data_IF_685406288527
#
_entry.id   IF_685406288527
#
_cell.length_a   1.000
_cell.length_b   1.000
_cell.length_c   1.000
_cell.angle_alpha   90.00
_cell.angle_beta   90.00
_cell.angle_gamma   90.00
#
_symmetry.space_group_name_H-M   'P 1'
#
loop_
_entity.id
_entity.type
_entity.pdbx_description
1 polymer ?
#
# COMPACT_ATOMS: atom_id res chain seq x y z
N UNK A 1 25.97 -6.03 7.29
CA UNK A 1 25.62 -4.76 6.17
C UNK A 1 24.02 -4.69 6.15
N UNK A 2 24.15 -3.28 6.13
CA UNK A 2 23.34 -2.40 6.61
C UNK A 2 22.29 -2.64 4.97
N UNK A 3 22.98 -2.67 3.66
CA UNK A 3 22.09 -2.93 2.71
C UNK A 3 21.41 -3.67 2.29
N UNK A 4 21.68 -4.84 3.52
CA UNK A 4 20.89 -6.35 2.93
C UNK A 4 19.06 -6.52 3.31
N UNK A 5 18.65 -4.66 3.78
CA UNK A 5 17.31 -4.77 3.58
C UNK A 5 16.64 -3.47 3.21
N UNK A 6 17.66 -3.10 2.35
CA UNK A 6 17.12 -1.40 1.36
C UNK A 6 17.04 -2.68 0.30
N UNK A 7 15.81 -2.40 -0.76
CA UNK A 7 15.53 -3.11 -1.94
C UNK A 7 14.62 -1.36 -2.80
N UNK A 8 14.83 -1.07 -3.78
CA UNK A 8 14.26 -0.48 -4.66
C UNK A 8 14.12 -1.19 -5.95
N UNK A 9 12.76 -1.11 -6.29
CA UNK A 9 11.63 -1.44 -7.55
C UNK A 9 11.49 -0.27 -8.10
N UNK A 10 11.25 -0.68 -9.80
CA UNK A 10 10.46 0.34 -10.79
C UNK A 10 9.34 -0.49 -10.76
N UNK A 11 8.44 -0.14 -11.30
CA UNK A 11 7.21 -0.53 -12.21
C UNK A 11 7.88 -0.97 -13.31
N UNK A 12 7.31 -2.04 -14.31
CA UNK A 12 7.62 -2.30 -15.32
C UNK A 12 6.33 -1.60 -16.16
N UNK A 13 5.99 -0.64 -16.91
CA UNK A 13 5.76 0.21 -17.99
C UNK A 13 4.72 -0.61 -18.86
N UNK A 14 3.52 -0.82 -19.11
CA UNK A 14 2.76 -0.94 -20.26
C UNK A 14 2.05 0.54 -21.06
N UNK A 15 2.41 0.88 -22.10
CA UNK A 15 2.38 1.61 -22.88
C UNK A 15 0.78 2.01 -22.97
N UNK A 16 -0.20 1.38 -22.82
CA UNK A 16 -1.64 1.66 -22.85
C UNK A 16 -1.99 2.22 -21.33
N UNK A 17 -1.37 1.70 -20.22
CA UNK A 17 -1.85 2.37 -18.95
C UNK A 17 -1.40 3.77 -18.72
N UNK A 18 -0.49 4.78 -19.44
CA UNK A 18 0.75 5.74 -19.58
C UNK A 18 -0.51 6.84 -18.62
N UNK A 19 -2.04 6.94 -19.43
CA UNK A 19 -2.68 7.79 -18.91
C UNK A 19 -3.33 8.02 -17.57
N UNK A 20 -3.90 6.98 -17.20
CA UNK A 20 -4.42 6.51 -16.14
C UNK A 20 -3.24 6.34 -15.26
N UNK A 21 -1.98 6.07 -15.04
CA UNK A 21 -1.21 6.10 -14.28
C UNK A 21 -0.67 7.31 -13.74
N UNK A 22 -0.69 8.15 -15.24
CA UNK A 22 0.17 9.89 -14.67
C UNK A 22 -1.72 10.37 -13.90
N UNK A 23 -2.27 9.95 -14.27
CA UNK A 23 -3.63 11.15 -13.41
C UNK A 23 -3.71 10.65 -12.10
N UNK A 24 -3.11 9.41 -12.35
CA UNK A 24 -3.28 8.78 -10.26
C UNK A 24 -1.82 8.91 -9.57
N UNK A 25 -1.11 9.54 -10.22
CA UNK A 25 0.40 9.69 -9.41
C UNK A 25 1.30 8.38 -9.27
N UNK A 26 1.34 7.42 -10.26
CA UNK A 26 1.38 6.31 -9.79
C UNK A 26 3.19 6.82 -9.65
N UNK A 27 3.55 5.74 -8.84
CA UNK A 27 5.23 5.76 -8.57
C UNK A 27 6.18 5.58 -9.27
N UNK A 28 7.23 6.53 -9.34
CA UNK A 28 8.58 6.20 -10.43
C UNK A 28 9.51 4.70 -9.54
N UNK A 29 9.35 5.27 -8.49
CA UNK A 29 10.44 4.07 -7.89
C UNK A 29 9.51 3.76 -6.36
N UNK A 30 9.50 2.67 -5.62
CA UNK A 30 9.93 2.58 -3.98
C UNK A 30 10.60 1.85 -3.33
N UNK A 31 10.93 2.23 -2.16
CA UNK A 31 11.73 2.02 -1.24
C UNK A 31 11.44 0.63 -0.63
N UNK A 32 12.19 -0.59 -0.42
CA UNK A 32 11.03 -0.95 0.95
C UNK A 32 11.99 -1.48 1.88
N UNK A 33 11.90 -1.15 3.15
CA UNK A 33 12.70 -1.82 4.32
C UNK A 33 12.59 -2.86 5.10
N UNK A 34 13.61 -3.54 5.47
CA UNK A 34 13.12 -5.02 6.62
C UNK A 34 13.30 -4.08 7.83
N UNK A 35 13.43 -2.91 8.38
CA UNK A 35 13.37 -2.88 9.77
C UNK A 35 12.25 -1.36 9.57
N UNK A 36 11.79 -1.10 8.49
CA UNK A 36 10.42 0.40 8.58
C UNK A 36 11.35 1.33 7.96
N UNK A 37 10.86 2.27 7.57
CA UNK A 37 11.03 4.57 7.60
C UNK A 37 10.10 4.36 8.79
N UNK A 38 10.49 5.52 9.46
CA UNK A 38 10.15 6.24 10.07
C UNK A 38 8.93 7.56 9.51
N UNK A 39 8.45 8.83 9.90
CA UNK A 39 8.15 9.67 9.36
C UNK A 39 9.29 10.75 8.85
N UNK A 40 10.50 10.67 9.82
CA UNK A 40 11.20 11.63 9.50
C UNK A 40 12.06 11.59 8.00
N UNK A 41 12.17 9.77 7.63
CA UNK A 41 12.58 9.41 6.27
C UNK A 41 11.58 9.92 5.12
N UNK A 42 9.89 9.82 5.66
CA UNK A 42 9.16 10.39 4.16
C UNK A 42 9.50 11.70 4.25
N UNK A 43 9.86 12.88 5.17
CA UNK A 43 10.22 14.13 5.13
C UNK A 43 11.37 14.15 4.45
N UNK A 44 12.57 13.68 4.69
CA UNK A 44 13.31 13.72 4.42
C UNK A 44 13.56 13.19 3.01
N UNK A 45 13.00 12.08 2.50
CA UNK A 45 12.62 11.74 0.37
C UNK A 45 11.87 12.99 0.25
N UNK A 46 11.12 13.71 0.34
CA UNK A 46 10.19 14.80 0.12
C UNK A 46 11.19 16.14 -0.14
N UNK A 47 12.04 16.19 0.45
CA UNK A 47 12.80 17.31 0.51
C UNK A 47 13.93 17.73 -0.61
N UNK A 48 14.11 16.10 -1.07
CA UNK A 48 15.46 16.01 -2.21
C UNK A 48 15.37 16.62 -3.47
N UNK A 49 15.98 16.58 -3.98
CA UNK A 49 16.23 17.30 -5.50
C UNK A 49 15.57 16.91 -6.41
N UNK A 50 14.33 17.11 -7.25
CA UNK A 50 14.01 16.01 -8.38
C UNK A 50 12.83 15.36 -7.67
N UNK A 51 12.45 14.90 -6.45
CA UNK A 51 11.54 14.14 -6.11
C UNK A 51 10.04 15.42 -5.83
N UNK A 52 9.15 14.87 -6.62
CA UNK A 52 7.85 15.64 -6.40
C UNK A 52 6.66 15.50 -5.59
N UNK A 53 6.47 14.17 -5.23
CA UNK A 53 6.03 13.14 -4.27
C UNK A 53 6.64 12.17 -3.66
N UNK A 54 6.25 12.15 -2.10
CA UNK A 54 6.44 11.06 -1.57
C UNK A 54 6.09 10.82 -0.48
N UNK A 55 5.19 9.41 -0.19
CA UNK A 55 4.06 8.82 0.48
C UNK A 55 4.80 7.43 1.53
N UNK A 56 4.90 7.74 2.89
CA UNK A 56 5.03 6.12 3.58
C UNK A 56 3.56 5.24 3.37
N UNK A 57 3.93 4.44 3.57
CA UNK A 57 2.99 3.40 3.22
C UNK A 57 3.30 2.12 4.26
N UNK A 58 2.18 1.38 5.14
CA UNK A 58 1.54 0.59 5.25
C UNK A 58 1.37 -0.55 4.55
N UNK A 59 1.43 -2.01 5.02
CA UNK A 59 0.71 -3.09 4.09
C UNK A 59 0.59 -4.04 4.80
N UNK A 60 -0.15 -5.27 5.10
CA UNK A 60 -0.23 -6.51 5.63
C UNK A 60 -1.43 -7.26 5.30
N UNK A 61 -1.38 -8.57 4.74
CA UNK A 61 -1.83 -9.64 4.41
C UNK A 61 -2.66 -10.30 5.29
N UNK A 62 -4.17 -9.94 5.31
CA UNK A 62 -4.81 -10.88 5.96
C UNK A 62 -5.76 -12.04 5.61
N UNK A 63 -6.17 -12.88 6.25
CA UNK A 63 -7.07 -13.85 5.82
C UNK A 63 -8.68 -13.27 6.84
N UNK A 64 -9.49 -13.26 5.60
CA UNK A 64 -11.20 -12.92 6.37
C UNK A 64 -11.79 -14.08 5.71
N UNK A 65 -12.91 -14.22 6.16
CA UNK A 65 -13.94 -15.22 6.11
C UNK A 65 -14.86 -14.30 4.63
N UNK A 66 -15.65 -14.52 3.85
CA UNK A 66 -16.21 -13.98 2.63
C UNK A 66 -17.67 -14.62 3.13
N UNK A 67 -19.08 -14.25 2.76
CA UNK A 67 -20.16 -14.45 2.61
C UNK A 67 -20.82 -16.11 3.10
N UNK A 68 -19.98 -16.74 2.09
CA UNK A 68 -19.96 -18.67 2.14
C UNK A 68 -18.93 -19.29 3.06
N UNK A 69 -18.42 -18.08 3.80
CA UNK A 69 -18.15 -18.79 5.09
C UNK A 69 -16.22 -19.06 4.51
N UNK A 70 -15.37 -18.69 3.71
CA UNK A 70 -14.68 -19.03 3.03
C UNK A 70 -13.46 -18.58 3.21
N UNK A 71 -12.69 -19.08 3.74
CA UNK A 71 -11.27 -17.94 3.81
C UNK A 71 -10.55 -17.89 2.65
N UNK A 72 -10.60 -16.07 3.03
CA UNK A 72 -9.37 -15.52 1.36
C UNK A 72 -8.29 -15.28 1.86
N UNK A 73 -7.64 -14.57 1.54
CA UNK A 73 -6.57 -13.33 1.70
C UNK A 73 -6.85 -12.23 1.11
N UNK A 74 -7.06 -11.23 1.87
CA UNK A 74 -6.92 -9.55 1.62
C UNK A 74 -5.75 -8.94 1.91
N UNK A 75 -4.91 -8.46 0.78
CA UNK A 75 -4.13 -7.10 1.01
C UNK A 75 -4.58 -5.74 1.47
N UNK A 76 -4.35 -5.67 2.74
CA UNK A 76 -4.77 -4.83 3.50
C UNK A 76 -3.46 -3.15 3.18
N UNK A 77 -3.68 -2.52 2.46
CA UNK A 77 -2.60 -1.15 2.42
C UNK A 77 -3.51 -0.43 2.84
N UNK A 78 -2.53 1.10 3.46
CA UNK A 78 -3.21 2.95 3.46
C UNK A 78 -2.90 3.27 2.55
N UNK A 79 -4.02 4.07 2.79
CA UNK A 79 -4.50 4.65 1.92
C UNK A 79 -2.69 6.29 1.48
N UNK A 80 -2.47 6.42 0.32
CA UNK A 80 -1.11 7.56 0.44
C UNK A 80 -2.08 9.07 -0.23
N UNK A 81 -1.72 9.76 0.11
CA UNK A 81 -2.33 10.94 -0.10
C UNK A 81 -1.98 11.68 -1.28
N UNK A 82 -0.73 11.98 -1.79
CA UNK A 82 0.04 12.55 -3.33
C UNK A 82 0.46 11.70 -4.38
N UNK A 83 0.60 10.07 -3.56
CA UNK A 83 1.76 9.01 -4.94
C UNK A 83 -0.07 7.75 -4.51
N UNK A 84 0.46 6.90 -6.18
CA UNK A 84 -0.93 6.34 -6.02
C UNK A 84 -2.51 6.36 -5.58
N UNK A 85 -2.73 7.72 -5.97
CA UNK A 85 -4.35 7.90 -5.65
C UNK A 85 -5.24 7.52 -6.02
N UNK A 86 -5.94 7.00 -5.11
CA UNK A 86 -7.62 5.81 -5.49
C UNK A 86 -8.02 6.56 -6.28
N UNK A 87 -9.10 5.47 -7.48
CA UNK A 87 -9.96 6.32 -8.35
C UNK A 87 -10.96 5.62 -7.25
N UNK A 88 -12.36 6.55 -6.85
CA UNK A 88 -13.52 5.66 -6.59
C UNK A 88 -14.41 5.31 -7.34
N UNK A 89 -14.90 4.17 -7.27
CA UNK A 89 -16.14 3.99 -8.28
C UNK A 89 -17.41 4.27 -7.96
N UNK A 90 -17.61 3.41 -6.42
CA UNK A 90 -18.82 3.98 -5.77
C UNK A 90 -18.88 3.87 -4.57
N UNK A 91 -19.93 4.89 -3.47
CA UNK A 91 -19.96 5.08 -2.45
C UNK A 91 -18.89 6.46 -2.31
N UNK A 92 -17.95 6.15 -1.18
CA UNK A 92 -17.10 7.43 -0.66
C UNK A 92 -15.97 7.17 -0.44
N UNK A 93 -14.59 7.98 -0.20
CA UNK A 93 -13.70 7.41 0.56
C UNK A 93 -13.62 7.53 1.92
N UNK A 94 -13.43 6.90 2.89
CA UNK A 94 -13.23 6.74 4.04
C UNK A 94 -12.69 7.92 5.13
N UNK A 95 -13.84 8.07 6.32
CA UNK A 95 -13.76 9.34 6.98
C UNK A 95 -13.02 9.44 8.36
N UNK A 96 -13.29 7.49 8.86
CA UNK A 96 -12.47 7.24 10.16
C UNK A 96 -11.65 6.35 10.06
N UNK A 97 -11.16 5.55 10.67
CA UNK A 97 -10.07 4.84 10.82
C UNK A 97 -10.12 3.36 10.95
N UNK A 98 -11.57 3.24 11.10
CA UNK A 98 -12.17 1.75 11.24
C UNK A 98 -12.87 1.87 9.49
N UNK A 99 -13.26 2.41 8.96
CA UNK A 99 -13.41 2.43 7.89
C UNK A 99 -12.56 1.91 6.50
N UNK A 100 -12.78 0.94 5.68
CA UNK A 100 -12.34 0.74 4.26
C UNK A 100 -12.85 1.35 3.04
N UNK A 101 -11.93 1.43 1.94
CA UNK A 101 -12.37 0.83 0.72
C UNK A 101 -11.96 -0.41 0.21
N UNK A 102 -12.50 -0.85 -0.67
CA UNK A 102 -12.15 -2.72 -1.26
C UNK A 102 -11.99 -2.13 -3.20
N UNK A 103 -11.39 -3.28 -3.50
CA UNK A 103 -11.22 -3.55 -4.53
C UNK A 103 -12.30 -4.14 -5.56
N UNK A 104 -12.57 -2.75 -6.63
CA UNK A 104 -13.77 -2.60 -7.42
C UNK A 104 -13.94 -3.79 -8.17
N UNK A 105 -12.81 -4.33 -8.90
CA UNK A 105 -12.62 -5.30 -9.60
C UNK A 105 -13.17 -6.97 -9.09
N UNK A 106 -12.59 -6.99 -7.73
CA UNK A 106 -13.14 -8.13 -7.37
C UNK A 106 -14.05 -8.42 -6.77
N UNK A 107 -14.73 -7.28 -6.00
CA UNK A 107 -16.30 -7.40 -5.57
C UNK A 107 -17.15 -6.81 -6.13
N UNK A 108 -16.68 -6.66 -7.64
CA UNK A 108 -17.89 -6.63 -8.91
C UNK A 108 -19.16 -7.38 -8.71
N UNK A 109 -20.29 -6.64 -8.55
CA UNK A 109 -21.68 -7.66 -8.68
C UNK A 109 -22.24 -8.04 -7.03
N UNK A 110 -20.74 -7.62 -5.94
CA UNK A 110 -21.63 -7.92 -4.66
C UNK A 110 -21.92 -6.54 -3.79
N UNK A 111 -22.87 -7.06 -3.18
CA UNK A 111 -23.79 -5.52 -2.82
C UNK A 111 -22.28 -5.69 -1.02
N UNK A 112 -21.39 -5.09 -1.39
CA UNK A 112 -20.38 -4.63 -0.59
C UNK A 112 -20.61 -3.55 0.56
N UNK A 113 -20.49 -2.82 0.06
CA UNK A 113 -21.33 -1.60 1.00
C UNK A 113 -21.72 -1.51 1.97
N UNK A 114 -21.09 -0.95 3.20
CA UNK A 114 -21.85 -1.04 4.60
C UNK A 114 -21.64 -2.45 5.40
N UNK A 115 -21.20 -3.28 4.12
CA UNK A 115 -20.79 -5.05 5.51
C UNK A 115 -19.21 -4.26 5.85
N UNK A 116 -19.31 -5.20 7.02
CA UNK A 116 -17.48 -5.36 7.27
C UNK A 116 -16.82 -6.15 6.95
N UNK A 117 -15.20 -5.95 6.96
CA UNK A 117 -14.04 -6.99 6.31
C UNK A 117 -13.77 -7.15 7.98
N UNK A 118 -14.16 -8.21 8.31
CA UNK A 118 -13.17 -8.49 9.59
C UNK A 118 -12.22 -9.91 9.56
N UNK A 119 -10.88 -9.45 10.67
CA UNK A 119 -9.70 -10.36 10.20
C UNK A 119 -10.14 -11.33 11.09
N UNK A 120 -9.86 -12.63 10.50
CA UNK A 120 -10.27 -13.86 10.88
C UNK A 120 -9.56 -14.12 12.01
N UNK A 121 -10.19 -14.84 12.82
CA UNK A 121 -9.48 -15.20 14.24
C UNK A 121 -8.03 -16.39 13.97
N UNK A 122 -8.45 -17.15 12.41
CA UNK A 122 -6.99 -18.18 12.04
C UNK A 122 -5.77 -17.62 11.55
N UNK A 123 -5.73 -16.01 11.77
CA UNK A 123 -4.81 -15.48 11.32
C UNK A 123 -3.52 -14.92 12.83
N UNK A 124 -2.25 -15.00 12.45
CA UNK A 124 -1.37 -15.15 13.41
C UNK A 124 -1.92 -14.05 14.40
N UNK A 125 -0.85 -13.55 15.54
CA UNK A 125 -1.56 -12.88 16.35
C UNK A 125 -0.83 -11.48 15.87
N UNK A 126 0.41 -11.88 15.44
CA UNK A 126 1.27 -10.30 14.80
C UNK A 126 0.56 -9.43 13.92
N UNK A 127 -0.32 -10.58 12.74
CA UNK A 127 -1.18 -10.18 11.51
C UNK A 127 -2.15 -9.09 12.31
N UNK A 128 -2.62 -10.09 13.63
CA UNK A 128 -3.99 -9.30 14.39
C UNK A 128 -3.60 -7.91 15.00
N UNK A 129 -2.19 -7.85 15.37
CA UNK A 129 -1.74 -6.96 16.18
C UNK A 129 -1.08 -6.15 15.12
N UNK A 130 -1.21 -5.66 14.08
CA UNK A 130 -0.98 -4.87 13.16
C UNK A 130 -2.30 -3.83 12.50
N UNK A 131 -3.28 -4.64 13.00
CA UNK A 131 -4.65 -3.53 12.75
C UNK A 131 -5.27 -2.58 14.05
N UNK A 132 -5.12 -1.94 13.78
CA UNK A 132 -5.83 -0.76 15.23
C UNK A 132 -7.27 -1.46 15.53
N UNK A 133 -8.22 -2.19 14.46
CA UNK A 133 -9.38 -2.92 14.23
C UNK A 133 -9.66 -3.68 14.46
N UNK A 134 -10.51 -5.14 14.83
CA UNK A 134 -10.44 -6.09 14.19
C UNK A 134 -11.82 -6.34 13.26
N UNK A 135 -12.50 -4.86 12.87
CA UNK A 135 -13.11 -5.24 11.79
C UNK A 135 -12.97 -3.78 11.22
N UNK A 136 -13.16 -3.71 10.31
CA UNK A 136 -13.26 -2.21 8.80
C UNK A 136 -14.82 -2.34 7.98
N UNK A 137 -15.52 -1.48 8.46
CA UNK A 137 -16.79 -0.67 7.39
C UNK A 137 -16.42 -0.19 5.98
N UNK A 138 -16.54 -1.27 5.13
CA UNK A 138 -16.77 -1.03 3.56
C UNK A 138 -17.53 0.28 3.65
N UNK A 139 -16.76 1.40 2.67
CA UNK A 139 -17.44 2.58 2.56
C UNK A 139 -17.76 2.60 1.32
N UNK A 140 -16.65 2.31 0.06
CA UNK A 140 -17.05 2.25 -1.01
C UNK A 140 -15.94 1.46 -1.76
N UNK A 141 -16.15 1.26 -3.02
CA UNK A 141 -14.92 0.19 -3.78
C UNK A 141 -14.42 1.18 -5.06
N UNK A 142 -12.84 0.96 -5.38
CA UNK A 142 -11.99 1.82 -5.74
C UNK A 142 -11.09 1.24 -6.52
N UNK A 143 -10.26 1.53 -7.82
CA UNK A 143 -9.29 1.00 -8.77
C UNK A 143 -8.00 1.69 -7.69
N UNK A 144 -6.92 1.32 -8.10
CA UNK A 144 -5.90 1.57 -7.46
C UNK A 144 -4.38 1.38 -8.57
N UNK A 145 -3.46 2.44 -9.02
CA UNK A 145 -2.62 2.45 -9.70
C UNK A 145 -1.57 1.20 -9.75
N UNK A 146 -1.45 1.05 -8.44
CA UNK A 146 -0.65 -0.35 -8.14
C UNK A 146 -1.14 -1.72 -8.64
N UNK A 147 -2.16 -1.63 -8.32
CA UNK A 147 -3.27 -3.05 -8.80
C UNK A 147 -3.85 -2.81 -10.24
N UNK A 148 -3.49 -2.11 -11.47
CA UNK A 148 -3.65 -2.76 -12.88
C UNK A 148 -3.68 -4.04 -13.28
N UNK A 149 -3.18 -4.95 -12.44
CA UNK A 149 -3.58 -6.27 -13.37
C UNK A 149 -4.62 -7.05 -12.64
N UNK A 150 -5.16 -7.95 -13.33
CA UNK A 150 -6.17 -9.20 -11.99
C UNK A 150 -5.96 -10.07 -11.41
N UNK A 151 -4.96 -10.36 -11.20
CA UNK A 151 -3.89 -10.80 -10.47
C UNK A 151 -3.03 -10.14 -9.16
N UNK A 152 -3.25 -10.15 -7.97
CA UNK A 152 -3.16 -9.05 -7.11
C UNK A 152 -1.71 -9.65 -6.32
N UNK A 153 -1.31 -10.30 -6.43
CA UNK A 153 0.06 -11.15 -6.16
C UNK A 153 0.12 -12.16 -5.28
N UNK A 154 0.71 -12.71 -5.07
CA UNK A 154 1.28 -13.89 -3.87
C UNK A 154 1.66 -13.29 -2.55
N UNK A 155 1.03 -14.36 -1.97
CA UNK A 155 1.34 -13.96 0.22
C UNK A 155 1.69 -14.94 0.55
N UNK A 156 2.41 -15.60 2.07
CA UNK A 156 2.62 -16.85 2.56
C UNK A 156 1.45 -16.93 3.39
N UNK A 157 0.53 -16.85 3.66
CA UNK A 157 -0.91 -16.97 3.64
C UNK A 157 -1.53 -17.77 3.27
N UNK A 158 -2.62 -18.80 3.75
CA UNK A 158 -3.98 -19.33 2.94
C UNK A 158 -3.52 -20.43 1.92
N UNK A 159 -4.10 -19.62 0.40
CA UNK A 159 -3.54 -20.94 -0.70
C UNK A 159 -2.47 -20.10 -1.19
N UNK A 160 -1.54 -18.88 -0.56
CA UNK A 160 -0.45 -18.44 -1.56
C UNK A 160 -0.79 -17.34 -2.55
N UNK A 161 -2.47 -17.08 -2.66
CA UNK A 161 -2.51 -15.65 -3.65
C UNK A 161 -3.13 -14.88 -2.60
N UNK A 162 -3.36 -13.39 -3.18
CA UNK A 162 -3.89 -12.10 -2.83
C UNK A 162 -5.05 -12.32 -3.50
N UNK A 163 -6.04 -12.64 -2.94
CA UNK A 163 -7.74 -12.60 -3.31
C UNK A 163 -7.90 -11.14 -4.01
N UNK A 164 -7.90 -10.31 -3.38
CA UNK A 164 -8.27 -8.78 -3.35
C UNK A 164 -7.17 -7.90 -2.27
N UNK A 165 -7.49 -6.22 -2.94
CA UNK A 165 -7.17 -5.62 -2.18
C UNK A 165 -8.28 -4.77 -1.29
N UNK A 166 -7.75 -4.51 0.14
CA UNK A 166 -8.65 -3.29 0.26
C UNK A 166 -7.74 -1.92 1.09
N UNK A 167 -8.13 -0.61 1.07
CA UNK A 167 -7.75 0.60 1.29
C UNK A 167 -8.04 1.01 2.91
N UNK A 168 -7.00 1.04 3.80
CA UNK A 168 -7.08 1.41 4.79
C UNK A 168 -6.72 2.99 5.46
N UNK A 169 -7.67 4.02 6.20
CA UNK A 169 -6.40 4.90 6.60
C UNK A 169 -5.23 4.90 7.48
N UNK A 170 -4.49 5.12 7.30
CA UNK A 170 -3.25 5.02 8.56
C UNK A 170 -3.14 4.55 9.70
N UNK A 171 -4.24 5.59 10.50
CA UNK A 171 -4.76 5.11 11.55
C UNK A 171 -5.34 3.66 12.26
N UNK A 172 -6.20 3.61 10.90
CA UNK A 172 -6.33 2.05 11.08
C UNK A 172 -5.47 1.08 10.97
N UNK A 173 -4.10 1.27 11.47
CA UNK A 173 -2.90 0.58 11.03
C UNK A 173 -2.29 0.73 12.71
N UNK A 174 -1.75 -0.65 13.17
CA UNK A 174 -0.61 -0.53 14.35
C UNK A 174 0.18 -0.43 14.50
N UNK A 175 1.35 0.37 13.17
CA UNK A 175 2.83 0.23 12.88
C UNK A 175 3.17 1.11 13.09
N UNK A 176 4.62 1.26 14.29
CA UNK A 176 5.28 2.46 14.27
C UNK A 176 6.26 2.73 13.17
N UNK A 177 6.16 1.90 12.62
CA UNK A 177 7.25 2.43 11.00
C UNK A 177 6.73 2.17 9.44
N UNK A 178 6.45 2.66 8.24
CA UNK A 178 6.39 2.68 7.28
C UNK A 178 6.92 1.45 6.53
N UNK A 179 6.09 0.37 5.72
CA UNK A 179 6.99 -1.01 5.26
C UNK A 179 7.68 -0.45 3.80
N UNK A 180 7.11 0.47 3.34
CA UNK A 180 7.79 0.99 2.06
C UNK A 180 7.17 2.50 1.90
N UNK A 181 7.85 3.80 0.93
CA UNK A 181 8.03 4.52 0.79
C UNK A 181 7.80 4.57 -0.96
N UNK A 182 6.80 5.37 -1.63
CA UNK A 182 6.86 5.39 -2.71
C UNK A 182 7.20 6.87 -2.90
N UNK A 183 7.91 7.07 -4.50
CA UNK A 183 7.85 8.19 -4.41
C UNK A 183 8.00 8.22 -5.97
N UNK A 184 7.48 9.81 -6.22
CA UNK A 184 6.99 9.91 -7.47
C UNK A 184 8.20 11.19 -7.86
N UNK A 185 8.67 11.13 -9.23
CA UNK A 185 10.36 12.27 -9.51
C UNK A 185 10.46 12.84 -11.16
N UNK A 186 11.32 13.25 -11.59
CA UNK A 186 11.61 13.76 -12.61
C UNK A 186 13.14 12.91 -13.02
N UNK A 187 13.69 12.00 -12.49
CA UNK A 187 14.85 11.73 -12.12
C UNK A 187 15.02 10.34 -13.20
N UNK A 188 16.03 10.35 -13.52
CA UNK A 188 16.66 8.84 -14.42
C UNK A 188 16.99 7.73 -13.45
N UNK A 189 17.40 6.81 -13.76
CA UNK A 189 17.59 5.20 -13.33
C UNK A 189 18.93 5.90 -12.50
N UNK A 190 19.79 6.30 -12.88
CA UNK A 190 21.63 6.73 -12.64
C UNK A 190 21.42 7.88 -11.42
N UNK A 191 20.38 8.77 -11.34
CA UNK A 191 20.20 9.52 -10.62
C UNK A 191 19.87 9.29 -9.36
N UNK A 192 18.57 7.91 -9.11
CA UNK A 192 17.95 7.48 -7.59
C UNK A 192 19.24 6.96 -6.85
N UNK A 193 20.57 6.21 -7.80
CA UNK A 193 21.72 5.58 -7.41
C UNK A 193 21.96 6.71 -6.40
N UNK A 194 22.52 7.88 -6.82
CA UNK A 194 23.21 8.95 -6.13
C UNK A 194 22.38 9.69 -4.93
N UNK A 195 20.67 9.43 -5.09
CA UNK A 195 19.83 10.47 -4.58
C UNK A 195 20.02 8.76 -3.00
N UNK A 196 19.89 7.62 -3.53
CA UNK A 196 20.22 7.03 -2.04
C UNK A 196 21.60 6.75 -1.49
N UNK A 197 22.35 6.69 -2.05
CA UNK A 197 23.38 6.73 -1.34
C UNK A 197 23.90 8.53 -0.70
N UNK A 198 23.55 9.43 -1.27
CA UNK A 198 23.12 10.82 -0.35
C UNK A 198 22.12 10.48 1.35
N UNK A 199 21.07 9.95 0.64
CA UNK A 199 19.80 9.28 1.78
C UNK A 199 21.39 8.70 3.11
N UNK A 200 21.35 7.80 2.43
CA UNK A 200 22.23 6.74 3.25
C UNK A 200 23.43 7.54 4.05
N UNK A 201 24.35 8.21 3.58
CA UNK A 201 25.37 9.48 4.73
C UNK A 201 24.62 10.07 5.12
N UNK A 202 23.31 10.66 4.94
CA UNK A 202 22.57 11.57 6.00
C UNK A 202 21.81 10.69 7.23
N UNK A 203 21.75 9.40 6.77
CA UNK A 203 21.36 8.51 8.30
C UNK A 203 22.07 7.89 8.71
N UNK A 204 23.58 7.98 8.81
CA UNK A 204 24.70 7.41 9.02
C UNK A 204 25.87 8.62 9.78
N UNK A 205 25.05 9.78 9.84
CA UNK A 205 25.61 10.77 10.73
C UNK A 205 24.63 11.69 11.83
N UNK A 206 23.78 10.58 12.09
CA UNK A 206 22.83 10.62 13.26
C UNK A 206 23.21 9.67 14.29
#
# INVERSE_FOLDING_TARGET
>A
GFFSGLKVTKPGMVETGNKYLREHNFYDFRLLSSIGFDADAVEEMRKQEHVLAADGSYYEDMIYEDADGKEKVLRAQSITEHVNTLELRDGRMPEADDECVVDAYQFKGQDIIGQEIEIADSNTQDTKDAFAHKKYKVVGTVNSPIYINIERGTTDLGNGRISAFIFIPEGGFSFDAYKEIYVQSHISSIQIGILLYELYFHWHQR
#
